data_IF_142469805173
#
_entry.id   IF_142469805173
#
_cell.length_a   1.000
_cell.length_b   1.000
_cell.length_c   1.000
_cell.angle_alpha   90.00
_cell.angle_beta   90.00
_cell.angle_gamma   90.00
#
_symmetry.space_group_name_H-M   'P 1'
#
loop_
_entity.id
_entity.type
_entity.pdbx_description
1 polymer ?
#
# COMPACT_ATOMS: atom_id res chain seq x y z
N UNK A 1 -14.88 -11.95 -17.31
CA UNK A 1 -14.55 -10.85 -17.60
C UNK A 1 -13.51 -10.78 -16.60
N UNK A 2 -12.27 -10.22 -16.29
CA UNK A 2 -11.50 -9.83 -15.46
C UNK A 2 -12.21 -7.91 -15.11
N UNK A 3 -12.51 -7.75 -13.92
CA UNK A 3 -12.81 -6.12 -13.51
C UNK A 3 -11.26 -5.08 -14.06
N UNK A 4 -11.75 -4.31 -14.12
CA UNK A 4 -11.01 -3.01 -14.41
C UNK A 4 -10.65 -2.88 -12.97
N UNK A 5 -9.43 -2.25 -12.27
CA UNK A 5 -8.87 -1.61 -11.32
C UNK A 5 -9.94 -0.60 -10.87
N UNK A 6 -10.43 0.16 -11.50
CA UNK A 6 -11.44 1.35 -11.39
C UNK A 6 -12.56 1.32 -11.36
N UNK A 7 -12.82 -0.39 -11.94
CA UNK A 7 -14.46 -1.22 -11.67
C UNK A 7 -14.75 -2.11 -10.13
N UNK A 8 -13.29 -1.74 -9.68
CA UNK A 8 -13.53 -2.49 -7.95
C UNK A 8 -13.26 -1.36 -6.98
N UNK A 9 -13.86 0.02 -7.45
CA UNK A 9 -14.15 1.17 -6.26
C UNK A 9 -15.31 1.00 -6.16
N UNK A 10 -15.68 0.79 -4.48
CA UNK A 10 -16.91 1.26 -3.63
C UNK A 10 -17.52 -0.40 -4.40
N UNK A 11 -16.71 -1.41 -4.43
CA UNK A 11 -17.92 -2.55 -4.85
C UNK A 11 -18.33 -3.70 -3.70
N UNK A 12 -19.59 -3.79 -3.28
CA UNK A 12 -20.34 -4.29 -2.43
C UNK A 12 -21.17 -5.13 -3.27
N UNK A 13 -21.10 -6.43 -2.90
CA UNK A 13 -21.99 -7.41 -3.35
C UNK A 13 -21.94 -9.00 -2.59
N UNK A 14 -22.99 -9.36 -2.88
CA UNK A 14 -22.85 -10.85 -2.21
C UNK A 14 -22.35 -12.11 -3.14
N UNK A 15 -21.27 -12.45 -2.24
CA UNK A 15 -20.74 -13.58 -2.80
C UNK A 15 -21.42 -14.73 -2.81
N UNK A 16 -21.12 -15.46 -4.03
CA UNK A 16 -21.23 -17.44 -3.75
C UNK A 16 -20.63 -17.98 -3.11
N UNK A 17 -19.44 -17.44 -2.84
CA UNK A 17 -19.03 -18.12 -1.67
C UNK A 17 -19.73 -17.70 0.41
N UNK A 18 -20.63 -17.38 0.16
CA UNK A 18 -21.77 -17.04 1.45
C UNK A 18 -21.25 -15.77 2.31
N UNK A 19 -20.17 -15.00 1.35
CA UNK A 19 -19.93 -13.49 2.17
C UNK A 19 -20.43 -12.34 1.49
N UNK A 20 -20.75 -11.49 2.14
CA UNK A 20 -20.28 -10.20 1.34
C UNK A 20 -19.48 -9.54 1.34
N UNK A 21 -18.88 -8.98 0.32
CA UNK A 21 -17.44 -8.77 -0.50
C UNK A 21 -18.06 -6.88 -0.50
N UNK A 22 -17.03 -6.03 -0.04
CA UNK A 22 -16.71 -4.63 -0.08
C UNK A 22 -15.34 -4.35 -0.15
N UNK A 23 -15.02 -2.88 -0.97
CA UNK A 23 -14.06 -2.13 -1.33
C UNK A 23 -13.97 -0.97 -0.65
N UNK A 24 -14.06 -0.82 0.20
CA UNK A 24 -14.25 1.20 0.75
C UNK A 24 -13.38 2.09 0.33
N UNK A 25 -12.80 1.91 -1.21
CA UNK A 25 -11.97 3.02 -1.62
C UNK A 25 -13.15 3.39 -2.51
N UNK A 26 -12.72 4.84 -2.66
CA UNK A 26 -13.81 5.73 -3.31
C UNK A 26 -13.42 5.96 -5.01
N UNK A 27 -11.86 5.98 -5.14
CA UNK A 27 -11.23 6.27 -6.04
C UNK A 27 -9.77 5.34 -6.34
N UNK A 28 -9.49 5.26 -7.52
CA UNK A 28 -8.37 4.21 -7.79
C UNK A 28 -7.83 4.69 -9.50
N UNK A 29 -6.84 5.43 -9.22
CA UNK A 29 -5.90 5.57 -10.26
C UNK A 29 -4.55 5.48 -10.33
N UNK A 30 -4.65 4.83 -11.42
CA UNK A 30 -2.97 4.30 -11.97
C UNK A 30 -2.76 4.70 -13.41
N UNK A 31 -2.15 5.14 -13.93
CA UNK A 31 -1.44 5.82 -15.12
C UNK A 31 -0.58 7.07 -14.96
N UNK A 32 -0.21 7.60 -16.20
CA UNK A 32 0.98 8.22 -16.43
C UNK A 32 -0.36 9.59 -16.89
N UNK A 33 0.63 10.79 -15.03
CA UNK A 33 0.10 11.74 -15.33
C UNK A 33 -1.03 11.98 -14.21
N UNK A 34 -1.40 11.18 -13.52
CA UNK A 34 -2.73 11.03 -12.73
C UNK A 34 -2.30 11.80 -11.61
N UNK A 35 -1.16 11.86 -10.58
CA UNK A 35 -1.21 12.82 -9.85
C UNK A 35 -1.79 14.55 -10.13
N UNK A 36 -1.97 14.39 -10.95
CA UNK A 36 -2.37 16.30 -11.50
C UNK A 36 -3.85 15.66 -11.19
N UNK A 37 -4.61 14.59 -11.02
CA UNK A 37 -6.03 14.44 -10.73
C UNK A 37 -6.73 14.48 -9.30
N UNK A 38 -5.43 15.10 -8.81
CA UNK A 38 -5.18 15.09 -6.88
C UNK A 38 -6.23 15.79 -6.53
N UNK A 39 -6.28 17.56 -7.05
CA UNK A 39 -7.56 17.99 -6.78
C UNK A 39 -8.51 18.03 -6.58
N UNK A 40 -8.74 16.79 -7.75
CA UNK A 40 -10.35 17.01 -8.35
C UNK A 40 -10.68 15.92 -7.60
N UNK A 41 -9.79 14.85 -7.07
CA UNK A 41 -10.65 13.40 -6.36
C UNK A 41 -10.58 13.72 -4.83
N UNK A 42 -10.10 14.65 -4.40
CA UNK A 42 -10.39 15.18 -3.25
C UNK A 42 -11.20 16.36 -3.19
N UNK A 43 -11.71 17.19 -3.97
CA UNK A 43 -12.44 18.29 -4.73
C UNK A 43 -13.38 18.77 -3.01
N UNK A 44 -13.78 17.34 -2.74
CA UNK A 44 -15.23 17.48 -0.97
C UNK A 44 -14.43 18.49 -0.38
N UNK A 45 -13.14 18.37 -0.03
CA UNK A 45 -12.64 18.91 1.22
C UNK A 45 -11.54 20.24 0.44
N UNK A 46 -12.27 21.16 -0.15
CA UNK A 46 -11.73 22.15 -0.51
C UNK A 46 -12.14 23.51 0.63
N UNK A 47 -11.00 23.96 0.58
CA UNK A 47 -11.23 25.03 1.91
C UNK A 47 -10.32 24.50 2.98
N UNK A 48 -10.37 23.05 3.25
CA UNK A 48 -10.41 22.31 4.58
C UNK A 48 -8.65 22.28 5.04
N UNK A 49 -8.37 21.42 5.90
CA UNK A 49 -6.73 21.36 6.14
C UNK A 49 -6.82 19.90 5.78
N UNK A 50 -5.78 20.41 5.15
CA UNK A 50 -5.01 18.96 4.36
C UNK A 50 -3.74 18.78 5.13
N UNK A 51 -3.35 17.58 5.91
CA UNK A 51 -2.11 16.86 5.98
C UNK A 51 -1.28 16.17 5.51
N UNK A 52 -0.06 16.50 4.67
CA UNK A 52 0.75 15.36 4.11
C UNK A 52 1.69 15.35 4.68
N UNK A 53 1.76 14.13 4.76
CA UNK A 53 2.98 13.14 5.23
C UNK A 53 3.92 12.59 4.29
N UNK A 54 5.34 12.70 4.24
CA UNK A 54 6.32 12.31 3.77
C UNK A 54 7.64 12.35 4.21
N UNK A 55 8.72 11.76 3.59
CA UNK A 55 10.18 11.95 3.93
C UNK A 55 10.77 12.77 2.47
N UNK A 56 12.42 12.87 3.01
CA UNK A 56 12.57 14.19 2.04
C UNK A 56 12.75 13.44 0.77
N UNK A 57 13.22 12.00 0.67
CA UNK A 57 13.09 11.44 -0.79
C UNK A 57 11.59 11.71 -1.98
N UNK A 58 10.94 11.09 -1.05
CA UNK A 58 9.19 11.40 -1.68
C UNK A 58 8.40 12.42 -1.72
N UNK A 59 9.04 13.76 -1.13
CA UNK A 59 9.03 15.21 -1.22
C UNK A 59 9.77 15.11 -2.19
N UNK A 60 10.49 15.21 -2.20
CA UNK A 60 11.53 15.76 -4.39
C UNK A 60 11.06 14.94 -4.99
N UNK A 61 10.46 13.73 -5.35
CA UNK A 61 9.82 12.69 -6.04
C UNK A 61 8.02 13.05 -6.37
N UNK A 62 7.63 13.41 -5.68
CA UNK A 62 6.34 13.57 -5.83
C UNK A 62 5.83 14.77 -4.69
N UNK A 63 6.25 14.98 -3.42
CA UNK A 63 5.43 15.42 -2.53
C UNK A 63 5.66 17.03 -3.04
N UNK A 64 6.48 17.73 -3.31
CA UNK A 64 6.60 19.78 -3.86
C UNK A 64 5.36 19.03 -5.26
N UNK A 65 5.31 18.93 -5.74
CA UNK A 65 4.58 18.17 -6.92
C UNK A 65 3.36 18.16 -6.22
N UNK A 66 2.86 17.67 -5.46
CA UNK A 66 1.80 17.72 -4.45
C UNK A 66 0.97 18.72 -3.75
N UNK A 67 1.95 19.39 -2.92
CA UNK A 67 2.08 20.69 -2.10
C UNK A 67 1.41 21.99 -3.63
N UNK A 68 2.31 21.82 -4.50
CA UNK A 68 1.77 23.02 -5.72
C UNK A 68 0.61 22.75 -6.07
N UNK A 69 -0.05 21.84 -5.87
CA UNK A 69 -1.53 21.43 -6.89
C UNK A 69 -2.36 21.73 -5.83
N UNK A 70 -2.00 21.51 -4.46
CA UNK A 70 -3.46 22.01 -3.59
C UNK A 70 -3.34 23.40 -2.74
N UNK A 71 -2.32 23.54 -2.64
CA UNK A 71 -1.75 24.80 -1.62
C UNK A 71 -2.85 26.08 -2.15
N UNK A 72 -3.57 26.31 -3.47
CA UNK A 72 -4.39 27.16 -4.00
C UNK A 72 -5.73 27.09 -3.27
N UNK A 73 -6.13 25.90 -3.55
CA UNK A 73 -7.17 25.69 -3.19
C UNK A 73 -8.06 24.36 -1.47
N UNK A 74 -6.76 24.32 -0.64
CA UNK A 74 -6.80 23.70 -0.07
C UNK A 74 -5.79 24.35 1.43
N UNK A 75 -6.00 24.49 2.79
CA UNK A 75 -5.36 24.67 3.83
C UNK A 75 -4.28 23.65 3.95
N UNK A 76 -3.07 23.65 3.38
CA UNK A 76 -1.86 22.89 3.58
C UNK A 76 -1.51 22.93 4.20
N UNK A 77 -0.73 21.91 5.32
CA UNK A 77 -0.09 21.83 6.35
C UNK A 77 1.26 20.47 6.46
N UNK A 78 2.18 20.15 6.04
CA UNK A 78 3.10 18.78 6.23
C UNK A 78 4.12 18.46 6.59
N UNK A 79 4.27 17.73 7.29
CA UNK A 79 5.45 16.95 7.62
C UNK A 79 6.60 15.88 7.08
N UNK A 80 8.19 16.36 6.93
CA UNK A 80 8.55 15.46 6.25
C UNK A 80 10.03 14.71 7.10
N UNK A 81 9.80 13.53 7.52
CA UNK A 81 10.41 12.45 7.45
C UNK A 81 12.10 12.83 7.68
N UNK A 82 12.99 13.48 7.90
CA UNK A 82 14.42 13.33 7.77
C UNK A 82 15.48 12.15 8.13
N UNK A 83 14.64 11.03 8.41
CA UNK A 83 15.05 9.92 8.88
C UNK A 83 16.07 8.77 7.65
N UNK A 84 17.08 9.04 7.70
CA UNK A 84 17.38 8.32 7.00
C UNK A 84 16.94 6.27 6.35
N UNK A 85 16.33 6.16 8.13
CA UNK A 85 15.91 4.74 7.97
C UNK A 85 14.38 4.82 9.03
N UNK A 86 13.16 5.47 7.72
CA UNK A 86 12.26 5.50 8.70
C UNK A 86 11.66 4.39 8.74
N UNK A 87 11.59 3.60 9.75
CA UNK A 87 9.99 3.05 10.57
C UNK A 87 9.24 3.24 11.15
N UNK A 88 8.00 2.05 10.85
CA UNK A 88 6.30 2.33 11.11
C UNK A 88 6.23 1.84 12.69
N UNK A 89 6.99 2.92 13.34
CA UNK A 89 6.82 2.48 14.95
C UNK A 89 6.63 3.68 16.10
N UNK A 90 6.40 3.28 17.36
CA UNK A 90 6.07 4.19 18.22
C UNK A 90 6.75 5.73 18.27
N UNK A 91 7.69 6.18 17.77
CA UNK A 91 8.33 7.19 17.64
C UNK A 91 8.13 8.26 17.16
N UNK A 92 8.20 7.41 15.63
CA UNK A 92 7.49 8.15 14.42
C UNK A 92 6.03 8.47 14.77
N UNK A 93 5.28 7.60 14.89
CA UNK A 93 3.92 7.92 15.74
C UNK A 93 3.72 8.70 16.46
N UNK A 94 4.44 8.74 17.46
CA UNK A 94 4.66 9.70 18.40
C UNK A 94 4.95 11.60 17.92
N UNK A 95 5.66 11.70 16.85
CA UNK A 95 5.85 12.78 16.53
C UNK A 95 4.75 13.12 16.03
N UNK A 96 4.63 12.26 14.59
CA UNK A 96 3.40 12.63 13.74
C UNK A 96 2.15 13.36 14.93
N UNK A 97 1.77 12.46 15.83
CA UNK A 97 0.46 12.84 16.88
C UNK A 97 1.09 14.01 17.52
N UNK A 98 2.16 14.59 18.02
CA UNK A 98 2.62 15.77 17.99
C UNK A 98 2.78 17.08 16.62
N UNK A 99 2.87 16.99 15.74
CA UNK A 99 2.81 17.72 14.84
C UNK A 99 1.65 18.02 13.70
N UNK A 100 0.27 17.27 14.10
CA UNK A 100 -1.02 17.07 12.90
C UNK A 100 -1.64 17.69 13.49
N UNK A 101 -2.12 18.81 12.77
CA UNK A 101 -2.93 20.26 13.41
C UNK A 101 -4.45 19.20 13.82
N UNK A 102 -4.71 20.20 14.81
CA UNK A 102 -6.15 19.43 15.90
C UNK A 102 -7.44 19.21 14.86
N UNK A 103 -7.38 20.37 13.98
CA UNK A 103 -8.70 20.26 12.88
C UNK A 103 -7.87 19.87 11.41
N UNK A 104 -7.24 19.02 11.26
CA UNK A 104 -7.14 18.22 10.23
C UNK A 104 -8.24 17.43 9.79
N UNK A 105 -8.86 17.60 8.49
CA UNK A 105 -9.94 16.85 7.61
C UNK A 105 -9.06 15.61 6.54
N UNK A 106 -8.04 16.11 6.39
CA UNK A 106 -7.77 14.69 5.62
C UNK A 106 -6.26 14.86 5.38
N UNK A 107 -6.00 13.06 5.74
CA UNK A 107 -4.05 13.46 5.36
C UNK A 107 -3.58 12.77 4.09
N UNK A 108 -2.95 13.52 3.35
CA UNK A 108 -2.21 12.82 2.20
C UNK A 108 -0.95 12.18 2.64
N UNK A 109 -0.93 11.06 2.72
CA UNK A 109 0.25 10.14 2.71
C UNK A 109 0.87 10.12 1.14
N UNK A 110 2.09 10.69 0.94
CA UNK A 110 3.04 10.91 -0.40
C UNK A 110 4.40 9.82 0.01
N UNK A 111 3.84 8.51 -0.45
CA UNK A 111 5.25 7.50 -0.18
C UNK A 111 5.01 6.39 -0.95
N UNK A 112 5.57 5.34 -0.24
CA UNK A 112 5.26 4.03 -0.38
C UNK A 112 4.94 3.17 1.05
N UNK A 113 5.48 1.96 1.31
CA UNK A 113 4.56 0.91 2.47
C UNK A 113 4.91 1.41 3.67
N UNK A 114 6.11 2.43 4.43
CA UNK A 114 5.83 2.77 5.37
C UNK A 114 5.41 3.83 5.85
N UNK A 115 5.08 5.16 5.04
CA UNK A 115 4.71 6.12 5.33
C UNK A 115 3.16 5.98 4.59
N UNK A 116 2.66 5.00 3.70
CA UNK A 116 1.16 4.14 3.99
C UNK A 116 0.54 3.72 4.99
N UNK A 117 1.49 3.06 5.83
CA UNK A 117 1.45 2.48 7.14
C UNK A 117 0.98 3.20 8.21
N UNK A 118 1.95 3.98 8.49
CA UNK A 118 1.90 5.32 9.48
C UNK A 118 0.74 5.86 9.11
N UNK A 119 0.57 6.33 7.84
CA UNK A 119 -0.87 7.28 7.54
C UNK A 119 -2.12 6.81 7.83
N UNK A 120 -2.18 5.20 7.22
CA UNK A 120 -3.50 4.49 7.38
C UNK A 120 -3.53 4.01 9.43
N UNK A 121 -2.52 4.00 10.17
CA UNK A 121 -2.83 3.86 11.17
C UNK A 121 -3.37 5.12 11.97
N UNK A 122 -2.65 6.58 11.42
CA UNK A 122 -2.95 7.54 12.18
C UNK A 122 -4.59 7.70 11.94
N UNK A 123 -4.75 7.98 10.61
CA UNK A 123 -5.84 8.02 10.27
C UNK A 123 -7.12 7.39 10.58
N UNK A 124 -6.92 6.05 10.79
CA UNK A 124 -7.41 4.95 11.84
C UNK A 124 -8.14 5.27 13.07
N UNK A 125 -6.70 5.73 14.09
CA UNK A 125 -7.17 5.84 15.39
C UNK A 125 -7.32 7.37 15.77
N UNK A 126 -7.76 8.25 14.33
CA UNK A 126 -7.95 9.97 14.70
C UNK A 126 -9.55 9.71 14.17
N UNK A 127 -9.95 8.92 13.31
CA UNK A 127 -10.69 8.72 12.48
C UNK A 127 -10.59 9.72 11.38
N UNK A 128 -9.54 10.09 10.47
CA UNK A 128 -9.61 10.64 9.68
C UNK A 128 -9.25 10.29 8.67
N UNK A 129 -10.08 10.46 6.90
CA UNK A 129 -9.77 9.69 6.44
C UNK A 129 -8.37 9.91 5.58
N UNK A 130 -7.56 9.37 4.62
CA UNK A 130 -6.28 9.04 4.02
C UNK A 130 -6.33 9.10 2.55
N UNK A 131 -5.65 9.74 2.28
CA UNK A 131 -5.33 9.47 0.43
C UNK A 131 -3.92 9.00 0.04
N UNK A 132 -3.52 8.29 -0.39
CA UNK A 132 -2.28 7.81 -0.56
C UNK A 132 -1.95 8.10 -2.09
N UNK A 133 -0.76 8.63 -2.66
CA UNK A 133 -0.17 9.03 -3.87
C UNK A 133 1.45 7.89 -3.61
N UNK A 134 0.68 6.60 -4.35
CA UNK A 134 2.07 6.02 -4.04
C UNK A 134 3.31 6.50 -5.23
N UNK A 135 4.27 6.44 -4.28
CA UNK A 135 6.04 6.80 -5.32
C UNK A 135 6.65 5.19 -5.83
N UNK A 136 6.18 4.07 -5.34
CA UNK A 136 7.15 2.68 -6.04
C UNK A 136 6.11 1.75 -5.68
N UNK A 137 5.68 0.71 -6.56
CA UNK A 137 5.19 -0.50 -6.99
C UNK A 137 6.34 -1.47 -6.02
N UNK A 138 6.07 -1.54 -4.37
CA UNK A 138 7.11 -2.46 -3.62
C UNK A 138 6.60 -3.46 -2.93
N UNK A 139 4.92 -3.28 -2.50
CA UNK A 139 4.20 -3.95 -1.91
C UNK A 139 2.72 -3.92 -1.69
N UNK A 140 1.88 -4.95 -1.14
CA UNK A 140 0.34 -5.03 -1.60
C UNK A 140 -0.05 -4.51 -0.79
N UNK A 141 0.56 -3.47 0.34
CA UNK A 141 -0.03 -2.96 1.58
C UNK A 141 -1.05 -1.78 0.98
N UNK A 142 -1.00 -1.09 -0.70
CA UNK A 142 -1.83 0.48 -0.93
C UNK A 142 -3.15 0.34 -0.07
N UNK A 143 -3.71 -1.04 -0.66
CA UNK A 143 -5.21 -1.23 -0.12
C UNK A 143 -5.51 -2.43 0.61
N UNK A 144 -4.78 -2.13 2.25
CA UNK A 144 -4.91 -3.28 2.88
C UNK A 144 -5.87 -2.44 3.93
N UNK A 145 -6.09 -3.06 4.95
CA UNK A 145 -6.61 -2.43 5.69
C UNK A 145 -6.26 -3.00 7.25
N UNK A 146 -4.97 -3.16 7.00
CA UNK A 146 -4.24 -3.31 8.38
C UNK A 146 -3.03 -2.80 8.06
N UNK A 147 -2.15 -2.18 9.22
CA UNK A 147 -1.01 -1.58 9.60
C UNK A 147 -0.29 -2.14 10.13
N UNK A 148 1.26 -3.17 9.73
CA UNK A 148 2.28 -4.02 10.46
C UNK A 148 2.80 -2.52 11.20
N UNK A 149 3.14 -2.39 12.40
CA UNK A 149 3.99 -1.48 13.10
C UNK A 149 5.15 -2.29 13.76
N UNK A 150 6.64 -1.85 14.34
CA UNK A 150 7.11 -1.94 15.09
C UNK A 150 6.96 -1.62 16.80
N UNK A 151 6.69 -2.51 17.30
CA UNK A 151 6.16 -2.04 18.63
C UNK A 151 7.45 -2.72 19.77
N UNK A 152 7.72 -2.16 20.32
CA UNK A 152 8.91 -2.39 21.36
C UNK A 152 9.97 -3.35 20.82
N UNK A 153 10.14 -3.40 19.19
CA UNK A 153 11.29 -4.29 18.87
C UNK A 153 10.79 -5.57 18.13
N UNK A 154 9.25 -5.63 17.74
CA UNK A 154 8.58 -6.51 17.76
C UNK A 154 7.26 -6.15 16.88
N UNK A 155 7.19 -6.72 15.57
CA UNK A 155 6.55 -6.40 14.50
C UNK A 155 5.11 -6.93 14.71
N UNK A 156 4.10 -5.85 15.18
CA UNK A 156 2.65 -6.10 15.55
C UNK A 156 1.30 -5.44 14.42
N UNK A 157 0.49 -6.25 13.88
CA UNK A 157 -0.63 -6.02 12.75
C UNK A 157 -1.30 -5.57 13.35
N UNK A 158 -1.74 -4.15 13.49
CA UNK A 158 -2.89 -3.23 13.93
C UNK A 158 -4.08 -2.96 12.67
N UNK A 159 -5.27 -3.05 13.36
CA UNK A 159 -6.11 -2.98 12.34
C UNK A 159 -6.34 -0.94 11.66
N UNK A 160 -6.53 -0.88 10.54
CA UNK A 160 -6.63 0.03 9.88
C UNK A 160 -7.90 0.41 9.16
N UNK A 161 -7.72 1.23 7.93
CA UNK A 161 -8.81 1.49 7.23
C UNK A 161 -8.51 1.71 5.86
N UNK A 162 -8.90 1.63 4.69
CA UNK A 162 -9.01 1.69 3.33
C UNK A 162 -8.79 3.55 3.39
N UNK A 163 -7.98 3.62 2.48
CA UNK A 163 -7.53 5.30 1.99
C UNK A 163 -9.07 5.31 1.35
N UNK A 164 -9.57 6.22 1.31
CA UNK A 164 -10.48 7.30 0.67
C UNK A 164 -10.02 6.80 -1.20
N UNK A 165 -8.87 7.30 -1.13
CA UNK A 165 -8.64 7.45 -2.66
C UNK A 165 -6.58 6.57 -2.87
N UNK A 166 -6.24 6.29 -4.00
CA UNK A 166 -5.01 5.42 -4.12
C UNK A 166 -4.63 6.29 -5.62
N UNK A 167 -3.65 6.87 -5.59
CA UNK A 167 -2.88 7.76 -6.98
C UNK A 167 -1.86 7.21 -6.92
N UNK A 168 -1.37 6.32 -8.08
CA UNK A 168 -0.39 5.97 -8.87
C UNK A 168 0.17 6.46 -9.61
N UNK A 169 1.04 7.20 -9.89
CA UNK A 169 1.73 7.85 -11.39
C UNK A 169 2.61 7.15 -11.79
N UNK A 170 2.38 6.58 -12.93
CA UNK A 170 3.27 5.68 -13.41
C UNK A 170 4.81 6.35 -14.20
N UNK A 171 4.98 7.92 -14.17
CA UNK A 171 5.99 8.30 -14.43
C UNK A 171 6.99 8.49 -12.90
N UNK A 172 6.12 8.13 -12.35
CA UNK A 172 7.05 8.44 -10.65
C UNK A 172 7.35 7.24 -10.69
N UNK A 173 6.65 6.29 -10.25
CA UNK A 173 6.72 4.92 -9.86
C UNK A 173 7.69 4.12 -10.66
N UNK A 174 7.54 4.26 -11.99
CA UNK A 174 8.59 3.77 -12.71
C UNK A 174 10.50 4.36 -12.29
N UNK A 175 10.67 5.20 -11.83
CA UNK A 175 11.79 6.48 -11.55
C UNK A 175 11.98 5.52 -10.31
N UNK A 176 11.27 4.67 -9.35
CA UNK A 176 11.76 4.41 -8.28
C UNK A 176 13.12 3.31 -8.32
N UNK A 177 13.72 3.56 -6.83
CA UNK A 177 14.88 2.25 -7.34
C UNK A 177 14.36 1.18 -7.55
N UNK A 178 15.77 0.05 -7.88
CA UNK A 178 15.26 -0.90 -8.51
C UNK A 178 14.65 -2.00 -7.90
N UNK A 179 15.52 -2.09 -6.56
CA UNK A 179 15.04 -2.57 -5.98
C UNK A 179 13.99 -3.23 -5.61
N UNK A 180 12.84 -1.87 -5.11
CA UNK A 180 11.44 -1.72 -4.70
C UNK A 180 10.49 -2.51 -6.02
N UNK A 181 11.31 -2.19 -7.59
CA UNK A 181 10.00 -2.78 -8.35
C UNK A 181 10.61 -4.17 -8.42
N UNK A 182 11.90 -4.51 -8.06
CA UNK A 182 11.90 -6.02 -8.25
C UNK A 182 10.92 -6.75 -6.55
N UNK A 183 11.22 -5.60 -5.34
CA UNK A 183 10.46 -6.54 -4.38
C UNK A 183 8.75 -6.45 -4.94
N UNK A 184 8.42 -5.51 -5.11
CA UNK A 184 6.82 -5.76 -5.55
C UNK A 184 6.61 -7.08 -6.90
N UNK A 185 7.48 -7.05 -7.81
CA UNK A 185 7.16 -8.18 -8.68
C UNK A 185 7.72 -9.24 -7.64
N UNK A 186 8.22 -9.39 -6.65
CA UNK A 186 8.71 -10.53 -5.74
C UNK A 186 7.40 -11.29 -4.75
N UNK A 187 7.09 -9.89 -4.27
CA UNK A 187 5.90 -9.84 -3.66
C UNK A 187 4.38 -10.31 -4.24
N UNK A 188 4.06 -9.99 -5.37
CA UNK A 188 3.09 -10.62 -6.61
C UNK A 188 3.79 -11.94 -6.24
N UNK A 189 4.45 -12.60 -7.24
CA UNK A 189 4.92 -13.80 -7.25
C UNK A 189 4.52 -14.87 -6.18
N UNK A 190 4.95 -14.00 -4.90
CA UNK A 190 4.85 -14.86 -3.87
C UNK A 190 3.65 -15.47 -3.28
N UNK A 191 2.65 -14.90 -3.96
CA UNK A 191 0.94 -15.11 -3.92
C UNK A 191 0.80 -16.58 -4.64
N UNK A 192 1.23 -16.87 -5.41
CA UNK A 192 1.20 -18.37 -5.89
C UNK A 192 1.42 -19.52 -4.84
N UNK A 193 2.25 -19.42 -3.81
CA UNK A 193 2.83 -20.03 -3.00
C UNK A 193 1.63 -19.77 -1.77
N UNK A 194 0.88 -18.47 -1.38
CA UNK A 194 0.07 -18.33 -0.54
C UNK A 194 -1.00 -18.73 -1.13
N UNK A 195 -1.68 -18.71 -2.52
CA UNK A 195 -2.75 -19.41 -2.74
C UNK A 195 -2.34 -20.91 -2.70
N UNK A 196 -1.35 -21.66 -2.37
CA UNK A 196 -1.27 -23.22 -2.52
C UNK A 196 -1.63 -23.56 -0.76
N UNK A 197 -1.00 -22.26 0.16
CA UNK A 197 -1.02 -22.86 1.69
C UNK A 197 -2.62 -22.37 2.13
N UNK A 198 -3.04 -21.15 1.19
CA UNK A 198 -4.72 -21.13 1.58
C UNK A 198 -5.48 -22.51 0.92
N UNK A 199 -5.29 -23.38 0.03
CA UNK A 199 -6.02 -24.59 -0.52
C UNK A 199 -5.67 -25.17 0.82
N UNK A 200 -5.02 -25.67 0.76
CA UNK A 200 -4.26 -26.48 2.23
C UNK A 200 -4.68 -26.04 3.36
N UNK A 201 -4.89 -25.26 4.20
CA UNK A 201 -5.93 -24.86 5.42
C UNK A 201 -7.14 -25.01 5.05
N UNK A 202 -7.55 -24.88 3.25
CA UNK A 202 -9.35 -24.91 3.29
C UNK A 202 -9.70 -26.41 3.69
N UNK A 203 -8.69 -27.53 2.95
CA UNK A 203 -8.81 -28.92 3.32
C UNK A 203 -8.54 -29.40 4.59
N UNK A 204 -7.45 -28.91 5.38
CA UNK A 204 -7.07 -29.68 6.44
C UNK A 204 -7.91 -28.56 7.78
N UNK A 205 -8.13 -27.28 7.75
CA UNK A 205 -8.56 -26.72 8.89
C UNK A 205 -10.29 -26.11 8.52
N UNK A 206 -10.48 -26.93 7.46
CA UNK A 206 -11.37 -26.47 7.22
C UNK A 206 -11.53 -24.92 6.89
N UNK A 207 -10.76 -23.96 6.90
CA UNK A 207 -10.53 -22.67 6.71
C UNK A 207 -11.53 -21.83 5.53
N UNK A 208 -11.95 -20.65 5.64
CA UNK A 208 -12.83 -20.01 4.97
C UNK A 208 -12.29 -19.73 3.49
N UNK A 209 -12.86 -19.97 2.61
CA UNK A 209 -11.99 -19.90 1.45
C UNK A 209 -13.29 -19.55 0.41
N UNK A 210 -12.75 -18.42 -0.99
CA UNK A 210 -13.48 -17.93 -1.73
C UNK A 210 -12.90 -18.01 -3.11
N UNK A 211 -13.29 -19.13 -4.27
CA UNK A 211 -12.93 -19.34 -5.29
C UNK A 211 -12.90 -18.08 -6.17
N UNK A 212 -13.95 -16.77 -5.96
CA UNK A 212 -13.52 -15.20 -6.84
C UNK A 212 -12.66 -14.42 -6.36
N UNK A 213 -11.96 -14.74 -4.97
CA UNK A 213 -11.04 -13.32 -4.77
C UNK A 213 -9.39 -14.50 -5.09
N UNK A 214 -9.73 -16.00 -5.19
CA UNK A 214 -9.05 -16.90 -5.50
C UNK A 214 -8.56 -16.28 -7.24
N UNK A 215 -9.58 -16.52 -8.21
CA UNK A 215 -9.49 -16.01 -9.63
C UNK A 215 -9.14 -14.69 -9.95
N UNK A 216 -9.68 -13.63 -8.80
CA UNK A 216 -8.79 -12.31 -8.73
C UNK A 216 -7.20 -12.40 -8.71
N UNK A 217 -6.62 -12.99 -7.77
CA UNK A 217 -5.37 -13.07 -7.73
C UNK A 217 -4.52 -13.99 -8.61
N UNK A 218 -4.62 -15.06 -9.38
CA UNK A 218 -4.33 -15.72 -10.41
C UNK A 218 -4.58 -14.95 -11.42
N UNK A 219 -5.64 -13.96 -11.70
CA UNK A 219 -5.49 -12.92 -12.82
C UNK A 219 -4.46 -12.24 -13.29
N UNK A 220 -3.85 -11.54 -11.87
CA UNK A 220 -3.22 -10.64 -11.78
C UNK A 220 -1.63 -11.40 -11.85
N UNK A 221 -1.28 -12.20 -11.54
CA UNK A 221 -0.24 -13.47 -11.27
C UNK A 221 0.42 -13.19 -12.55
N UNK A 222 -0.97 -13.59 -13.50
CA UNK A 222 -0.54 -13.99 -15.09
C UNK A 222 0.01 -12.89 -15.64
N UNK A 223 -0.92 -12.02 -15.21
CA UNK A 223 -0.24 -10.46 -16.55
C UNK A 223 1.04 -10.18 -15.73
N UNK A 224 1.74 -10.45 -14.21
CA UNK A 224 2.43 -9.89 -14.22
C UNK A 224 3.89 -10.87 -14.09
N UNK A 225 3.77 -12.06 -14.47
CA UNK A 225 4.19 -12.79 -15.17
C UNK A 225 5.18 -12.91 -16.50
N UNK A 226 3.87 -12.54 -17.13
CA UNK A 226 3.65 -11.92 -18.99
C UNK A 226 4.96 -10.44 -19.20
N UNK A 227 4.61 -10.13 -17.90
CA UNK A 227 5.24 -8.60 -17.74
C UNK A 227 6.78 -8.74 -17.07
N UNK A 228 7.10 -9.30 -16.76
CA UNK A 228 8.53 -9.42 -15.28
C UNK A 228 9.77 -9.43 -15.82
N UNK A 229 9.83 -9.59 -17.37
CA UNK A 229 11.23 -9.16 -18.38
C UNK A 229 11.02 -7.57 -18.61
N UNK A 230 9.95 -6.50 -18.11
CA UNK A 230 10.42 -5.43 -18.47
C UNK A 230 10.54 -4.74 -17.24
N UNK A 231 10.96 -5.43 -16.20
CA UNK A 231 10.75 -4.46 -14.98
C UNK A 231 12.08 -3.87 -14.84
N UNK A 232 13.58 -4.53 -15.75
CA UNK A 232 14.84 -4.41 -15.65
C UNK A 232 14.66 -3.17 -16.49
N UNK A 233 14.19 -3.33 -17.46
CA UNK A 233 14.01 -1.74 -18.55
C UNK A 233 13.12 -0.83 -18.25
N UNK A 234 12.41 -1.06 -16.87
CA UNK A 234 11.38 0.47 -16.25
C UNK A 234 10.25 0.22 -17.32
N UNK A 235 10.29 -0.71 -18.40
CA UNK A 235 8.83 -0.55 -18.55
C UNK A 235 7.57 -0.13 -18.34
N UNK A 236 6.77 0.63 -18.76
CA UNK A 236 5.92 1.82 -18.06
C UNK A 236 4.71 1.05 -17.76
N UNK A 237 4.39 -0.19 -18.79
CA UNK A 237 3.23 -0.74 -19.41
C UNK A 237 3.51 -2.14 -17.91
N UNK A 238 4.52 -2.64 -17.57
CA UNK A 238 5.30 -3.54 -16.88
C UNK A 238 4.46 -2.63 -15.35
N UNK A 239 5.77 -1.44 -15.33
CA UNK A 239 5.38 -0.74 -13.44
C UNK A 239 4.11 -0.87 -13.44
N UNK A 240 2.97 -0.71 -14.48
CA UNK A 240 1.71 -0.33 -14.01
C UNK A 240 1.19 -1.50 -13.52
N UNK A 241 0.91 -2.81 -14.59
CA UNK A 241 0.72 -3.87 -14.21
C UNK A 241 1.35 -4.77 -12.48
N UNK A 242 2.41 -3.86 -12.48
CA UNK A 242 2.87 -4.31 -11.17
C UNK A 242 2.03 -3.71 -10.38
N UNK A 243 1.87 -2.49 -10.10
CA UNK A 243 1.27 -1.51 -9.68
C UNK A 243 -0.20 -1.93 -9.30
N UNK A 244 -0.86 -2.74 -10.22
CA UNK A 244 -2.39 -2.69 -10.33
C UNK A 244 -2.47 -4.44 -9.77
N UNK A 245 -1.63 -5.39 -10.01
CA UNK A 245 -1.21 -6.17 -9.19
C UNK A 245 -1.27 -6.33 -7.36
N UNK A 246 -0.23 -5.02 -7.29
CA UNK A 246 -0.53 -5.19 -5.53
C UNK A 246 -1.40 -4.63 -5.05
N UNK A 247 -2.50 -3.47 -6.17
CA UNK A 247 -3.48 -3.10 -5.58
C UNK A 247 -4.78 -3.80 -5.22
N UNK A 248 -4.80 -4.80 -6.22
CA UNK A 248 -5.61 -5.94 -6.47
C UNK A 248 -5.17 -7.18 -5.05
N UNK A 249 -4.63 -7.42 -5.05
CA UNK A 249 -3.82 -8.23 -3.83
C UNK A 249 -4.53 -7.22 -2.78
N UNK A 250 -3.65 -5.89 -2.20
CA UNK A 250 -4.35 -5.82 -1.10
C UNK A 250 -5.93 -5.70 -0.65
N UNK A 251 -6.74 -5.09 -2.18
CA UNK A 251 -8.12 -5.73 -1.99
C UNK A 251 -8.59 -6.71 -1.88
N UNK A 252 -8.27 -8.23 -2.54
CA UNK A 252 -8.38 -9.38 -1.82
C UNK A 252 -8.13 -9.72 -0.76
N UNK A 253 -7.43 -8.54 0.59
CA UNK A 253 -7.12 -9.28 1.47
C UNK A 253 -8.60 -8.57 2.46
N UNK A 254 -8.46 -7.36 1.87
CA UNK A 254 -9.94 -6.81 2.88
C UNK A 254 -11.08 -7.59 2.06
N UNK A 255 -11.25 -8.10 0.98
CA UNK A 255 -12.55 -8.49 0.47
C UNK A 255 -12.67 -10.50 1.41
N UNK A 256 -11.40 -10.60 1.71
CA UNK A 256 -12.02 -11.79 2.58
C UNK A 256 -11.55 -11.53 4.18
N UNK A 257 -11.44 -10.59 4.80
CA UNK A 257 -11.15 -10.04 5.94
C UNK A 257 -9.64 -10.45 6.49
N UNK A 258 -8.89 -11.48 5.79
CA UNK A 258 -7.60 -12.07 6.50
C UNK A 258 -6.53 -12.38 5.54
N UNK A 259 -5.34 -12.00 5.78
CA UNK A 259 -4.05 -11.99 4.45
C UNK A 259 -3.99 -13.80 3.90
N UNK A 260 -4.68 -14.50 3.64
CA UNK A 260 -4.58 -15.74 3.35
C UNK A 260 -4.45 -15.56 1.86
N UNK A 261 -5.16 -14.54 1.22
CA UNK A 261 -4.88 -14.63 -0.41
C UNK A 261 -3.79 -14.64 -1.10
N UNK A 262 -3.15 -13.24 -0.02
CA UNK A 262 -1.80 -12.75 -0.41
C UNK A 262 -0.53 -13.15 0.71
N UNK A 263 -0.51 -13.65 1.83
CA UNK A 263 0.30 -14.29 2.81
C UNK A 263 0.22 -15.53 3.14
N UNK A 264 1.10 -16.55 2.95
CA UNK A 264 1.22 -17.51 2.97
C UNK A 264 2.58 -18.21 4.14
N UNK A 265 2.54 -19.45 4.29
CA UNK A 265 3.91 -20.05 4.99
C UNK A 265 5.54 -18.97 4.63
N UNK A 266 5.84 -18.43 3.61
CA UNK A 266 7.02 -18.43 3.11
C UNK A 266 6.92 -16.51 3.26
N UNK A 267 6.09 -15.77 3.35
CA UNK A 267 5.60 -14.70 3.78
C UNK A 267 5.88 -14.78 5.48
N UNK A 268 5.28 -15.52 6.08
CA UNK A 268 6.09 -15.35 7.50
C UNK A 268 7.65 -15.41 8.05
N UNK A 269 7.93 -16.61 7.15
CA UNK A 269 9.51 -16.87 7.21
C UNK A 269 10.08 -15.75 6.97
N UNK A 270 9.65 -15.27 5.73
CA UNK A 270 10.90 -13.69 5.48
C UNK A 270 10.57 -12.84 6.68
N UNK A 271 9.01 -12.62 7.07
CA UNK A 271 9.38 -11.73 8.25
C UNK A 271 9.77 -12.52 10.07
N UNK A 272 9.52 -13.44 10.17
CA UNK A 272 10.92 -13.65 11.03
C UNK A 272 12.36 -13.54 10.61
N UNK A 273 12.50 -13.99 9.66
CA UNK A 273 14.07 -13.47 9.70
C UNK A 273 14.53 -12.08 9.40
N UNK A 274 13.59 -11.07 9.18
CA UNK A 274 13.61 -9.53 9.00
C UNK A 274 13.60 -9.12 10.79
N UNK A 275 12.36 -9.51 11.59
CA UNK A 275 12.89 -9.66 13.05
C UNK A 275 13.98 -10.02 13.41
N UNK A 276 14.46 -11.26 13.05
CA UNK A 276 15.83 -11.46 13.78
C UNK A 276 17.18 -10.89 13.04
N UNK A 277 17.37 -10.25 12.34
CA UNK A 277 17.83 -9.31 11.23
C UNK A 277 18.32 -8.21 12.53
N UNK A 278 16.74 -7.52 12.60
CA UNK A 278 16.83 -6.40 13.81
C UNK A 278 17.42 -6.27 14.96
N UNK A 279 16.41 -7.82 15.54
CA UNK A 279 17.20 -8.17 17.07
C UNK A 279 18.82 -8.00 17.60
N UNK A 280 19.35 -8.53 16.09
CA UNK A 280 20.83 -8.83 15.96
C UNK A 280 21.87 -7.21 15.64
N UNK A 281 20.79 -6.05 15.55
CA UNK A 281 21.57 -4.81 14.85
C UNK A 281 21.48 -4.81 13.45
N UNK A 282 21.65 -6.11 12.89
CA UNK A 282 21.95 -5.67 11.33
C UNK A 282 20.67 -5.22 10.12
N UNK A 283 20.87 -4.20 10.48
CA UNK A 283 19.40 -3.58 9.69
C UNK A 283 19.73 -3.45 7.70
N UNK A 284 20.74 -4.04 7.45
CA UNK A 284 20.90 -4.00 6.31
C UNK A 284 20.89 -5.13 5.34
N UNK A 285 19.92 -6.13 6.23
CA UNK A 285 19.40 -7.35 5.48
C UNK A 285 17.96 -7.60 5.63
N UNK A 286 17.54 -7.13 4.13
CA UNK A 286 15.94 -7.43 4.38
C UNK A 286 15.61 -8.47 2.96
N UNK A 287 14.66 -9.00 3.86
CA UNK A 287 14.52 -10.44 2.71
C UNK A 287 13.33 -10.26 2.08
N UNK A 288 12.69 -8.70 2.09
CA UNK A 288 11.32 -8.13 2.03
C UNK A 288 11.39 -6.77 1.98
N UNK A 289 11.24 -5.96 1.47
CA UNK A 289 11.42 -4.21 1.37
C UNK A 289 9.56 -4.19 1.25
N UNK A 290 9.58 -4.44 1.82
CA UNK A 290 7.94 -3.84 1.94
C UNK A 290 7.76 -2.80 3.04
N UNK A 291 8.42 -2.61 3.70
CA UNK A 291 7.98 -1.82 4.70
C UNK A 291 9.45 -0.96 5.02
N UNK A 292 10.62 -0.89 4.05
CA UNK A 292 11.67 -0.09 4.16
C UNK A 292 12.31 0.55 3.08
N UNK A 293 10.57 0.90 2.38
CA UNK A 293 11.24 1.47 0.80
C UNK A 293 11.13 2.93 0.61
N UNK A 294 11.43 3.49 2.24
CA UNK A 294 11.70 5.00 1.58
C UNK A 294 13.21 4.99 1.59
N UNK A 295 14.36 3.78 1.86
CA UNK A 295 15.33 4.22 2.20
C UNK A 295 16.41 3.58 1.21
N UNK A 296 15.95 4.05 -0.44
CA UNK A 296 17.15 3.99 -1.31
C UNK A 296 17.35 4.87 -2.32
#
# INVERSE_FOLDING_TARGET
VALSIEEMTGLNYMCSCGKNHSVGIETIKVGSGVINNLPTIIKNYEGMQVFIIEDTHTYEVAGKKVEELLKEEFKVSKYIFNEEHLHPNELTLGRLLLEIPVKTDLIIAVGSGTINDISRFLGCKLGIPYVIVGTAPSMDGYASVVSPLICDGVKVTYDGVYPLAIVCDIDIMKEAPMLMLQAGLGDILGKYTALADWHVAKIINKEYFCPEVEKLVLSTLKKCEEAAAGVTSRDASTVQNITEALILSGIAIGMVGASRPASGGEHYLSHCYEMMFMNNGDNTKWLRSEEHTSEL
#
